data_IF_814636400685
#
_entry.id   IF_814636400685
#
_cell.length_a   1.000
_cell.length_b   1.000
_cell.length_c   1.000
_cell.angle_alpha   90.00
_cell.angle_beta   90.00
_cell.angle_gamma   90.00
#
_symmetry.space_group_name_H-M   'P 1'
#
loop_
_entity.id
_entity.type
_entity.pdbx_description
1 polymer ?
#
# COMPACT_ATOMS: atom_id res chain seq x y z
N UNK A 1 -6.31 8.31 26.46
CA UNK A 1 -6.04 7.42 25.73
C UNK A 1 -7.11 7.71 24.60
N UNK A 2 -6.41 8.37 23.51
CA UNK A 2 -6.87 8.16 22.09
C UNK A 2 -7.23 6.82 21.48
N UNK A 3 -8.45 6.65 21.37
CA UNK A 3 -8.63 5.44 20.48
C UNK A 3 -8.12 6.07 18.93
N UNK A 4 -7.01 4.96 19.01
CA UNK A 4 -6.79 5.14 17.26
C UNK A 4 -7.78 4.54 16.41
N UNK A 5 -8.51 5.04 16.10
CA UNK A 5 -10.02 4.86 14.85
C UNK A 5 -9.13 4.08 13.56
N UNK A 6 -9.47 2.89 13.42
CA UNK A 6 -9.73 2.22 12.23
C UNK A 6 -9.66 3.04 11.25
N UNK A 7 -8.93 4.00 10.48
CA UNK A 7 -9.10 4.15 9.12
C UNK A 7 -9.78 3.05 8.26
N UNK A 8 -11.33 3.21 7.99
CA UNK A 8 -12.28 2.14 7.38
C UNK A 8 -12.14 2.71 5.69
N UNK A 9 -11.98 2.30 4.70
CA UNK A 9 -12.21 2.87 3.46
C UNK A 9 -13.20 2.16 2.78
N UNK A 10 -14.72 2.85 2.56
CA UNK A 10 -15.51 2.43 1.63
C UNK A 10 -14.77 1.99 0.17
N UNK A 11 -15.41 0.80 -0.23
CA UNK A 11 -15.15 0.77 -1.37
C UNK A 11 -15.26 1.28 -2.65
N UNK A 12 -16.05 2.24 -2.98
CA UNK A 12 -15.48 3.10 -3.77
C UNK A 12 -14.22 3.97 -3.44
N UNK A 13 -13.94 4.55 -1.89
CA UNK A 13 -12.99 5.29 -2.12
C UNK A 13 -11.66 4.00 -2.19
N UNK A 14 -11.46 2.99 -1.78
CA UNK A 14 -10.77 1.98 -2.30
C UNK A 14 -10.33 1.80 -3.71
N UNK A 15 -11.44 1.80 -4.37
CA UNK A 15 -11.02 1.54 -5.96
C UNK A 15 -10.15 2.97 -6.58
N UNK A 16 -10.82 4.01 -6.06
CA UNK A 16 -10.17 5.06 -6.62
C UNK A 16 -8.53 5.36 -6.51
N UNK A 17 -8.12 4.60 -4.96
CA UNK A 17 -7.32 5.14 -4.27
C UNK A 17 -6.05 3.78 -4.69
N UNK A 18 -6.49 2.81 -4.96
CA UNK A 18 -5.80 1.41 -4.81
C UNK A 18 -4.66 1.73 -6.00
N UNK A 19 -4.78 2.21 -7.53
CA UNK A 19 -4.60 2.23 -8.36
C UNK A 19 -3.17 3.14 -8.40
N UNK A 20 -3.89 4.37 -7.47
CA UNK A 20 -2.62 5.38 -7.34
C UNK A 20 -1.23 4.93 -6.15
N UNK A 21 -1.83 4.00 -5.39
CA UNK A 21 -1.01 3.28 -4.28
C UNK A 21 0.25 2.44 -4.91
N UNK A 22 -0.38 1.58 -6.08
CA UNK A 22 -0.25 0.65 -6.75
C UNK A 22 1.70 1.18 -7.70
N UNK A 23 0.89 2.54 -8.04
CA UNK A 23 2.02 3.79 -8.69
C UNK A 23 2.72 4.01 -7.85
N UNK A 24 2.52 4.03 -6.94
CA UNK A 24 4.00 4.99 -5.67
C UNK A 24 4.58 3.91 -5.39
N UNK A 25 3.77 2.42 -5.46
CA UNK A 25 4.82 1.01 -4.98
C UNK A 25 5.41 1.34 -5.58
N UNK A 26 5.30 0.92 -7.08
CA UNK A 26 6.50 0.73 -8.21
C UNK A 26 7.40 1.76 -8.41
N UNK A 27 7.05 3.45 -7.86
CA UNK A 27 8.22 4.46 -8.41
C UNK A 27 9.04 4.03 -7.55
N UNK A 28 8.48 3.88 -6.20
CA UNK A 28 9.55 3.74 -5.32
C UNK A 28 10.21 2.33 -4.87
N UNK A 29 9.99 0.97 -5.76
CA UNK A 29 10.69 0.33 -6.06
C UNK A 29 11.59 0.40 -6.82
N UNK A 30 11.36 1.01 -8.11
CA UNK A 30 12.44 1.84 -9.03
C UNK A 30 13.61 2.46 -8.09
N UNK A 31 13.27 3.20 -7.53
CA UNK A 31 14.09 4.48 -6.84
C UNK A 31 14.99 3.65 -6.29
N UNK A 32 14.10 2.67 -5.75
CA UNK A 32 15.40 1.89 -4.28
C UNK A 32 16.36 1.04 -5.25
N UNK A 33 15.40 0.50 -6.30
CA UNK A 33 16.58 -0.29 -7.26
C UNK A 33 17.45 0.59 -8.02
N UNK A 34 17.25 1.79 -8.59
CA UNK A 34 18.48 2.75 -8.70
C UNK A 34 19.58 2.97 -7.72
N UNK A 35 19.25 2.83 -6.49
CA UNK A 35 19.94 3.56 -5.24
C UNK A 35 21.05 2.51 -4.96
N UNK A 36 20.89 0.85 -5.32
CA UNK A 36 21.02 -0.22 -4.90
C UNK A 36 22.31 -0.30 -5.87
N UNK A 37 22.26 0.32 -6.82
CA UNK A 37 23.53 0.51 -7.59
C UNK A 37 25.18 1.50 -7.07
N UNK A 38 24.41 2.15 -6.28
CA UNK A 38 25.35 3.45 -5.58
C UNK A 38 25.48 3.59 -4.14
N UNK A 39 24.67 2.52 -3.77
CA UNK A 39 24.72 2.26 -1.72
C UNK A 39 24.51 0.41 -1.66
N UNK A 40 25.10 0.40 -0.38
CA UNK A 40 25.27 -0.81 0.31
C UNK A 40 23.72 -1.36 0.88
N UNK A 41 23.11 -2.46 0.82
CA UNK A 41 21.58 -2.66 1.14
C UNK A 41 21.67 -2.72 2.37
N UNK A 42 22.65 -2.38 2.88
CA UNK A 42 22.73 -2.50 4.61
C UNK A 42 22.23 -0.70 4.94
N UNK A 43 22.39 0.40 3.78
CA UNK A 43 22.74 1.39 3.96
C UNK A 43 21.38 2.43 4.96
N UNK A 44 21.29 3.18 5.32
CA UNK A 44 19.92 3.89 5.47
C UNK A 44 18.85 4.11 4.89
N UNK A 45 19.68 4.81 3.60
CA UNK A 45 19.28 5.08 2.50
C UNK A 45 18.16 3.78 2.16
N UNK A 46 18.84 3.02 1.71
CA UNK A 46 18.33 1.33 1.24
C UNK A 46 17.08 0.90 2.72
N UNK A 47 17.50 1.59 3.44
CA UNK A 47 16.19 0.32 4.50
C UNK A 47 15.37 1.62 4.31
N UNK A 48 15.13 2.84 4.45
CA UNK A 48 14.61 4.24 4.54
C UNK A 48 13.36 3.51 3.16
N UNK A 49 13.55 3.47 2.12
CA UNK A 49 13.11 2.77 0.49
C UNK A 49 12.37 1.53 0.97
N UNK A 50 13.06 0.70 1.82
CA UNK A 50 12.36 -0.49 1.91
C UNK A 50 11.07 -0.79 2.91
N UNK A 51 11.51 0.42 3.91
CA UNK A 51 10.29 0.70 5.25
C UNK A 51 8.93 1.87 4.19
N UNK A 52 9.36 2.82 3.31
CA UNK A 52 8.34 3.33 2.22
C UNK A 52 7.46 2.17 1.42
N UNK A 53 8.43 1.21 0.76
CA UNK A 53 7.77 0.04 0.26
C UNK A 53 6.56 -0.89 0.71
N UNK A 54 7.01 -0.94 2.18
CA UNK A 54 6.52 -1.91 3.48
C UNK A 54 5.00 -0.87 3.55
N UNK A 55 5.39 0.42 3.61
CA UNK A 55 4.12 0.96 3.90
C UNK A 55 2.68 1.39 2.77
N UNK A 56 3.43 0.93 1.63
CA UNK A 56 2.51 1.38 0.27
C UNK A 56 1.89 -0.15 0.12
N UNK A 57 2.44 -1.17 0.77
CA UNK A 57 1.91 -2.39 0.45
C UNK A 57 1.01 -2.82 1.56
N UNK A 58 1.35 -2.21 2.32
CA UNK A 58 -0.07 -2.34 3.34
C UNK A 58 -0.78 -1.79 3.04
N UNK A 59 -0.91 -0.57 2.97
CA UNK A 59 -2.05 0.37 2.01
C UNK A 59 -2.74 -0.55 1.05
N UNK A 60 -1.98 -0.88 0.22
CA UNK A 60 -2.43 -1.85 -0.95
C UNK A 60 -3.37 -3.12 -0.86
N UNK A 61 -2.90 -3.75 0.29
CA UNK A 61 -3.37 -5.10 1.28
C UNK A 61 -4.32 -4.63 1.28
N UNK A 62 -4.73 -3.39 2.25
CA UNK A 62 -5.63 -3.28 2.98
C UNK A 62 -6.72 -2.72 1.91
N UNK A 63 -6.39 -1.49 1.17
CA UNK A 63 -7.45 -1.37 0.20
C UNK A 63 -8.02 -2.59 -1.03
N UNK A 64 -7.46 -3.56 -1.47
CA UNK A 64 -8.03 -4.70 -2.03
C UNK A 64 -8.67 -5.70 -1.38
N UNK A 65 -8.24 -5.77 0.07
CA UNK A 65 -9.34 -6.98 0.80
C UNK A 65 -10.35 -5.74 1.35
N UNK A 66 -10.41 -4.51 1.15
CA UNK A 66 -12.07 -4.01 1.30
C UNK A 66 -12.80 -4.14 0.06
N UNK A 67 -12.24 -4.18 -1.21
CA UNK A 67 -12.94 -4.34 -2.27
C UNK A 67 -13.35 -5.70 -2.18
N UNK A 68 -12.44 -6.62 -1.92
CA UNK A 68 -12.91 -8.35 -2.10
C UNK A 68 -14.00 -8.43 -1.47
N UNK A 69 -13.65 -8.18 0.00
CA UNK A 69 -14.47 -8.25 0.96
C UNK A 69 -15.83 -7.82 0.66
N UNK A 70 -16.33 -6.32 0.30
CA UNK A 70 -17.47 -5.78 -0.31
C UNK A 70 -18.09 -6.11 -1.27
N UNK A 71 -17.69 -6.66 -2.13
CA UNK A 71 -17.87 -7.26 -3.40
C UNK A 71 -18.68 -8.59 -3.47
N UNK A 72 -18.17 -9.49 -1.97
CA UNK A 72 -18.54 -10.72 -1.80
C UNK A 72 -20.01 -10.17 -1.20
N UNK A 73 -19.78 -9.51 -0.10
CA UNK A 73 -21.07 -9.14 0.45
C UNK A 73 -22.47 -8.51 -0.65
N UNK A 74 -21.95 -8.24 -1.52
CA UNK A 74 -22.96 -7.69 -2.77
C UNK A 74 -23.53 -8.85 -3.39
N UNK A 75 -22.83 -10.10 -3.70
CA UNK A 75 -22.72 -10.72 -4.35
C UNK A 75 -23.98 -11.77 -3.85
N UNK A 76 -23.43 -12.11 -2.07
CA UNK A 76 -24.54 -12.71 -1.29
C UNK A 76 -26.08 -12.01 -1.18
N UNK A 77 -26.03 -10.83 -1.29
CA UNK A 77 -27.45 -10.22 -1.15
C UNK A 77 -28.23 -10.29 -2.56
N UNK A 78 -27.80 -10.72 -3.22
CA UNK A 78 -28.85 -10.52 -4.49
C UNK A 78 -28.98 -12.18 -5.03
#
# INVERSE_FOLDING_TARGET
MAKKGKVRFSKEQAERLLPKMLRHLTLEAIECMMLLDTHKPSSRIIESKLLSLKGYANIITKLGYTIWRETQNEEEAT
#
